data_IF_034654793438
#
_entry.id   IF_034654793438
#
_cell.length_a   1.000
_cell.length_b   1.000
_cell.length_c   1.000
_cell.angle_alpha   90.00
_cell.angle_beta   90.00
_cell.angle_gamma   90.00
#
_symmetry.space_group_name_H-M   'P 1'
#
loop_
_entity.id
_entity.type
_entity.pdbx_description
1 polymer ?
#
# COMPACT_ATOMS: atom_id res chain seq x y z
N UNK A 1 -2.29 -4.98 -3.05
CA UNK A 1 -1.59 -3.91 -2.74
C UNK A 1 -0.89 -3.95 -1.55
N UNK A 2 -1.81 -4.18 -0.08
CA UNK A 2 -1.68 -3.84 0.79
C UNK A 2 -1.30 -4.78 1.92
N UNK A 3 -0.59 -5.18 2.69
CA UNK A 3 -0.21 -5.85 3.69
C UNK A 3 -0.46 -5.15 5.07
N UNK A 4 -1.63 -6.04 6.17
CA UNK A 4 -2.12 -5.27 7.40
C UNK A 4 -0.78 -5.97 8.36
N UNK A 5 -0.73 -4.50 8.95
CA UNK A 5 0.56 -4.51 9.99
C UNK A 5 0.46 -4.06 11.49
N UNK A 6 -1.27 -3.79 11.85
CA UNK A 6 -1.39 -3.53 13.14
C UNK A 6 -2.84 -3.61 12.88
N UNK A 7 -3.77 -4.54 13.93
CA UNK A 7 -4.99 -4.36 14.27
C UNK A 7 -5.90 -4.34 15.44
N UNK A 8 -5.46 -3.55 15.94
CA UNK A 8 -5.70 -3.06 17.54
C UNK A 8 -8.01 -3.10 17.39
N UNK A 9 -7.83 -4.18 18.72
CA UNK A 9 -9.23 -4.15 18.90
C UNK A 9 -9.18 -4.05 21.00
N UNK A 10 -10.13 -3.60 21.26
CA UNK A 10 -10.33 -3.39 22.64
C UNK A 10 -11.04 -4.15 23.41
N UNK A 11 -11.96 -5.21 22.78
CA UNK A 11 -12.72 -5.89 23.49
C UNK A 11 -12.15 -6.71 24.86
N UNK A 12 -10.20 -7.07 24.95
CA UNK A 12 -10.07 -7.66 26.33
C UNK A 12 -9.71 -6.40 27.38
N UNK A 13 -11.14 -5.97 27.98
CA UNK A 13 -11.31 -4.80 29.20
C UNK A 13 -10.53 -3.39 28.57
N UNK A 14 -10.86 -3.36 27.35
CA UNK A 14 -9.70 -2.07 26.96
C UNK A 14 -8.50 -2.03 26.29
N UNK A 15 -7.56 -3.38 26.78
CA UNK A 15 -6.53 -3.47 25.98
C UNK A 15 -6.39 -3.48 25.03
N UNK A 16 -5.54 -2.41 24.56
CA UNK A 16 -4.89 -2.33 23.35
C UNK A 16 -4.13 -3.45 22.75
N UNK A 17 -4.83 -4.30 21.77
CA UNK A 17 -3.84 -5.91 22.00
C UNK A 17 -4.21 -5.62 20.33
N UNK A 18 -2.94 -5.64 19.39
CA UNK A 18 -2.83 -6.12 18.44
C UNK A 18 -3.02 -7.59 17.74
N UNK A 19 -3.80 -7.99 16.91
CA UNK A 19 -4.16 -9.27 16.33
C UNK A 19 -3.59 -9.56 15.45
N UNK A 20 -2.72 -8.98 14.42
CA UNK A 20 -1.56 -9.41 13.38
C UNK A 20 -0.39 -10.13 14.42
N UNK A 21 0.50 -10.80 13.12
CA UNK A 21 1.45 -12.01 13.59
C UNK A 21 2.22 -11.02 14.20
N UNK A 22 2.52 -9.41 14.36
CA UNK A 22 3.48 -8.85 14.42
C UNK A 22 3.47 -8.13 16.08
N UNK A 23 2.39 -8.46 16.51
CA UNK A 23 2.59 -7.96 18.46
C UNK A 23 2.33 -7.16 18.37
N UNK A 24 2.15 -5.60 18.02
CA UNK A 24 2.52 -4.31 18.24
C UNK A 24 1.26 -3.76 19.25
N UNK A 25 0.87 -4.46 20.50
CA UNK A 25 0.24 -4.07 21.51
C UNK A 25 0.29 -2.26 21.63
N UNK A 26 -0.48 -1.45 21.99
CA UNK A 26 -0.54 -0.37 22.00
C UNK A 26 -0.31 0.11 23.85
N UNK A 27 0.41 0.41 24.13
CA UNK A 27 0.32 1.44 25.92
C UNK A 27 -0.62 2.35 25.71
N UNK A 28 -1.79 2.70 26.43
CA UNK A 28 -2.78 3.21 27.06
C UNK A 28 -2.29 4.51 27.67
N UNK A 29 -2.61 5.75 28.01
CA UNK A 29 -2.50 6.96 28.62
C UNK A 29 -3.82 7.42 28.66
N UNK A 30 -4.48 7.77 29.80
CA UNK A 30 -5.83 8.58 30.14
C UNK A 30 -6.99 8.16 29.38
N UNK A 31 -7.04 6.84 28.70
CA UNK A 31 -8.27 6.21 28.15
C UNK A 31 -9.11 5.45 29.26
N UNK A 32 -10.13 5.82 28.76
CA UNK A 32 -11.53 5.01 29.48
C UNK A 32 -12.18 4.07 28.77
N UNK A 33 -12.83 2.89 28.91
CA UNK A 33 -13.24 1.55 28.54
C UNK A 33 -14.77 1.76 28.39
N UNK A 34 -15.71 1.69 27.21
CA UNK A 34 -16.67 1.04 27.16
C UNK A 34 -17.10 -0.69 26.57
N UNK A 35 -17.89 -1.43 27.51
CA UNK A 35 -17.58 -2.89 27.11
C UNK A 35 -18.64 -2.83 25.87
N UNK A 36 -19.06 -2.07 25.56
CA UNK A 36 -20.06 -1.65 23.85
C UNK A 36 -19.24 -0.83 22.88
N UNK A 37 -18.93 -1.47 21.99
CA UNK A 37 -18.42 -0.10 21.13
C UNK A 37 -19.40 -0.27 19.71
N UNK A 38 -19.52 0.04 18.61
CA UNK A 38 -20.04 -0.07 17.45
C UNK A 38 -21.20 -1.61 17.72
N UNK A 39 -20.87 -2.60 18.39
CA UNK A 39 -21.93 -3.84 17.99
C UNK A 39 -21.30 -3.92 20.22
N UNK A 40 -22.55 -4.74 20.73
CA UNK A 40 -22.42 -5.43 21.89
C UNK A 40 -21.06 -6.09 22.05
N UNK A 41 -19.77 -5.75 22.91
CA UNK A 41 -18.99 -6.58 23.40
C UNK A 41 -18.18 -6.40 22.43
N UNK A 42 -17.85 -5.43 21.59
CA UNK A 42 -16.93 -5.17 20.89
C UNK A 42 -15.61 -4.49 21.37
N UNK A 43 -15.83 -3.52 22.28
CA UNK A 43 -15.48 -2.86 23.17
C UNK A 43 -14.46 -1.68 22.75
N UNK A 44 -14.53 -0.52 23.04
CA UNK A 44 -13.97 0.63 22.47
C UNK A 44 -13.32 1.58 23.89
N UNK A 45 -12.20 2.61 23.50
CA UNK A 45 -11.92 3.58 24.39
C UNK A 45 -12.19 4.58 24.08
N UNK A 46 -12.21 5.16 25.34
CA UNK A 46 -13.12 6.52 25.57
C UNK A 46 -11.48 7.82 25.71
N UNK A 47 -12.12 8.42 24.93
CA UNK A 47 -11.36 9.50 24.99
C UNK A 47 -11.98 10.61 25.49
N UNK A 48 -11.50 11.06 26.54
CA UNK A 48 -12.22 11.83 27.26
C UNK A 48 -11.39 12.91 28.12
N UNK A 49 -9.89 12.80 28.17
CA UNK A 49 -9.11 13.78 28.87
C UNK A 49 -8.11 13.92 27.46
N UNK A 50 -7.35 15.52 27.53
CA UNK A 50 -6.37 16.01 27.02
C UNK A 50 -4.92 14.61 26.95
N UNK A 51 -5.03 13.93 27.71
CA UNK A 51 -3.45 12.76 28.00
C UNK A 51 -4.12 11.60 26.84
N UNK A 52 -5.46 11.39 26.62
CA UNK A 52 -6.00 10.42 26.21
C UNK A 52 -5.14 10.24 24.74
N UNK A 53 -4.20 8.88 24.94
CA UNK A 53 -3.74 8.40 23.65
C UNK A 53 -3.46 6.87 23.79
N UNK A 54 -3.72 6.52 22.65
CA UNK A 54 -2.94 5.10 22.20
C UNK A 54 -1.18 4.82 21.79
N UNK A 55 -0.33 4.62 22.61
CA UNK A 55 0.94 4.92 21.91
C UNK A 55 1.76 3.54 21.31
N UNK A 56 1.45 3.25 19.86
CA UNK A 56 2.49 2.27 19.42
C UNK A 56 4.28 2.46 19.12
N UNK A 57 5.01 1.52 19.52
CA UNK A 57 6.21 2.00 19.69
C UNK A 57 6.41 1.67 18.24
N UNK A 58 7.35 2.22 17.59
CA UNK A 58 8.25 2.37 16.16
C UNK A 58 8.95 0.39 16.67
N UNK A 59 8.98 0.05 15.58
CA UNK A 59 9.28 -1.35 15.29
C UNK A 59 10.05 -1.27 13.50
N UNK A 60 10.81 -2.20 13.15
CA UNK A 60 10.69 -2.00 11.55
C UNK A 60 9.52 -2.43 11.08
N UNK A 61 8.73 -2.34 11.27
CA UNK A 61 7.22 -2.61 10.38
C UNK A 61 7.00 -1.18 9.98
N UNK A 62 7.28 -0.33 10.58
CA UNK A 62 6.74 1.14 10.02
C UNK A 62 7.58 1.39 9.30
N UNK A 63 9.01 1.11 9.11
CA UNK A 63 10.05 1.61 7.99
C UNK A 63 9.41 0.87 6.91
N UNK A 64 9.78 1.77 5.59
CA UNK A 64 9.04 1.89 4.30
C UNK A 64 7.92 1.74 4.42
N UNK A 65 6.76 2.63 4.84
CA UNK A 65 5.66 2.41 4.64
C UNK A 65 4.98 2.67 2.87
N UNK A 66 6.04 3.90 2.77
CA UNK A 66 5.35 3.36 0.95
C UNK A 66 3.80 3.91 0.39
N UNK A 67 2.94 2.97 0.60
CA UNK A 67 1.54 3.20 0.09
C UNK A 67 0.76 3.05 2.55
N UNK A 68 -0.07 3.29 2.13
CA UNK A 68 -0.56 3.24 3.69
C UNK A 68 -2.13 3.49 3.83
N UNK A 69 -3.10 2.50 4.25
CA UNK A 69 -4.36 1.99 4.27
C UNK A 69 -4.95 2.27 6.30
N UNK A 70 -5.48 3.24 6.36
CA UNK A 70 -5.84 3.19 7.56
C UNK A 70 -7.68 2.99 7.41
N UNK A 71 -8.03 2.38 8.94
CA UNK A 71 -9.57 2.30 8.33
C UNK A 71 -9.30 2.32 10.28
N UNK A 72 -10.21 3.24 10.71
CA UNK A 72 -11.25 3.63 12.05
C UNK A 72 -12.70 3.43 12.38
N UNK A 73 -12.73 2.52 13.09
CA UNK A 73 -14.41 3.06 13.61
C UNK A 73 -14.25 3.77 14.86
N UNK A 74 -15.01 4.74 14.31
CA UNK A 74 -14.95 5.80 15.63
C UNK A 74 -16.90 6.19 16.17
N UNK A 75 -17.24 6.79 17.15
CA UNK A 75 -17.62 7.66 17.20
C UNK A 75 -17.32 8.37 17.86
N UNK A 76 -18.23 10.08 17.38
CA UNK A 76 -17.48 11.68 17.63
C UNK A 76 -18.80 12.23 17.80
N UNK A 77 -18.91 12.60 19.67
CA UNK A 77 -19.65 13.19 20.43
C UNK A 77 -20.10 14.35 19.89
N UNK A 78 -21.25 14.54 19.93
CA UNK A 78 -21.97 16.64 20.30
C UNK A 78 -20.97 17.34 21.29
N UNK A 79 -20.28 16.88 22.49
CA UNK A 79 -19.50 17.71 22.94
C UNK A 79 -18.26 17.98 22.64
N UNK A 80 -17.85 17.64 21.11
CA UNK A 80 -16.72 18.48 20.72
C UNK A 80 -17.03 19.53 19.89
N UNK A 81 -18.41 19.98 20.17
CA UNK A 81 -18.80 21.41 19.86
C UNK A 81 -19.06 22.71 21.05
N UNK A 82 -18.39 22.18 22.14
CA UNK A 82 -18.56 22.69 23.52
C UNK A 82 -17.99 24.44 22.93
N UNK A 83 -18.74 25.64 23.32
CA UNK A 83 -17.89 26.96 22.74
C UNK A 83 -16.89 27.52 23.27
N UNK A 84 -16.18 26.95 24.46
CA UNK A 84 -15.52 27.13 25.30
C UNK A 84 -13.92 26.17 25.16
N UNK A 85 -14.32 25.07 24.44
CA UNK A 85 -13.11 24.86 23.67
C UNK A 85 -13.48 25.33 22.21
N UNK A 86 -12.93 25.77 21.12
CA UNK A 86 -12.94 25.89 20.00
C UNK A 86 -12.42 24.73 19.26
N UNK A 87 -13.39 24.30 18.10
CA UNK A 87 -13.44 22.56 17.83
C UNK A 87 -12.10 22.30 17.02
N UNK A 88 -11.54 21.58 17.18
CA UNK A 88 -9.60 21.31 17.28
C UNK A 88 -9.66 20.00 16.04
N UNK A 89 -8.44 20.69 15.79
CA UNK A 89 -8.16 18.95 15.34
C UNK A 89 -8.62 17.56 16.09
N UNK A 90 -9.08 16.68 15.42
CA UNK A 90 -9.80 15.29 16.82
C UNK A 90 -8.56 14.39 15.68
N UNK A 91 -7.62 14.16 16.33
CA UNK A 91 -7.07 13.04 15.67
C UNK A 91 -7.06 11.75 15.55
N UNK A 92 -7.19 10.85 14.60
CA UNK A 92 -7.86 9.50 14.31
C UNK A 92 -6.22 8.69 14.55
N UNK A 93 -5.06 9.01 14.00
CA UNK A 93 -4.48 8.00 13.65
C UNK A 93 -2.92 9.00 13.69
N UNK A 94 -1.98 8.79 13.83
CA UNK A 94 -0.88 10.18 13.40
C UNK A 94 0.71 9.12 13.53
N UNK A 95 1.56 9.30 12.66
CA UNK A 95 2.52 8.79 12.83
C UNK A 95 3.72 9.81 12.82
N UNK A 96 4.74 9.84 13.63
CA UNK A 96 5.59 10.88 13.99
C UNK A 96 6.35 11.14 12.56
N UNK A 97 6.17 12.70 12.45
CA UNK A 97 6.86 13.05 11.34
C UNK A 97 6.73 12.09 10.01
N UNK A 98 5.33 11.49 9.40
CA UNK A 98 4.99 10.46 8.95
C UNK A 98 3.54 11.08 7.97
N UNK A 99 2.90 10.97 8.47
CA UNK A 99 1.44 10.85 8.15
C UNK A 99 0.74 11.15 9.15
N UNK A 100 -0.55 11.93 9.32
CA UNK A 100 -1.03 12.13 10.07
C UNK A 100 -3.17 11.98 9.53
N UNK A 101 -3.79 11.10 10.20
CA UNK A 101 -5.19 11.02 9.81
C UNK A 101 -6.42 12.00 11.19
N UNK A 102 -7.29 12.65 10.75
CA UNK A 102 -8.11 12.99 11.97
C UNK A 102 -9.38 13.74 10.80
N UNK A 103 -10.02 14.35 12.22
CA UNK A 103 -11.22 15.61 11.76
C UNK A 103 -11.08 16.42 12.08
N UNK A 104 -10.82 17.86 11.27
CA UNK A 104 -11.02 18.65 11.34
C UNK A 104 -12.15 19.56 12.53
N UNK A 105 -11.80 21.49 12.55
CA UNK A 105 -12.36 21.86 13.17
C UNK A 105 -14.04 21.98 12.66
N UNK A 106 -13.95 21.51 11.15
CA UNK A 106 -15.63 21.76 10.35
C UNK A 106 -16.01 20.36 10.39
N UNK A 107 -15.33 19.66 11.10
CA UNK A 107 -15.71 18.23 11.11
C UNK A 107 -15.81 17.35 9.54
N UNK A 108 -14.48 18.09 8.75
CA UNK A 108 -13.95 17.58 7.27
C UNK A 108 -13.04 16.39 7.39
N UNK A 109 -13.25 15.51 6.91
CA UNK A 109 -12.23 14.05 7.11
C UNK A 109 -10.94 14.76 6.36
N UNK A 110 -9.68 14.71 6.88
CA UNK A 110 -8.20 15.22 6.63
C UNK A 110 -7.53 13.95 6.89
N UNK A 111 -6.43 13.64 5.48
CA UNK A 111 -5.38 12.61 5.63
C UNK A 111 -4.18 13.33 5.10
N UNK A 112 -3.30 13.61 5.57
CA UNK A 112 -1.92 13.98 5.10
C UNK A 112 -1.03 12.84 5.19
N UNK A 113 0.49 12.86 4.37
CA UNK A 113 1.85 12.65 4.93
C UNK A 113 2.44 13.74 4.68
N UNK A 114 4.07 13.44 5.14
CA UNK A 114 5.06 14.68 5.20
C UNK A 114 5.88 13.92 4.08
N UNK A 115 5.79 14.73 2.70
CA UNK A 115 6.43 14.08 1.09
C UNK A 115 7.87 14.69 1.99
N UNK A 116 9.23 14.26 1.40
CA UNK A 116 10.16 13.92 1.27
C UNK A 116 10.96 15.58 1.07
N UNK A 117 12.23 16.13 1.34
CA UNK A 117 12.42 17.39 1.21
C UNK A 117 12.94 17.02 -0.53
N UNK A 118 12.54 17.95 -1.45
CA UNK A 118 12.99 18.45 -2.46
C UNK A 118 14.50 18.93 -2.59
N UNK A 119 15.14 18.92 -4.03
CA UNK A 119 16.08 19.85 -4.33
C UNK A 119 15.84 21.25 -4.38
N UNK A 120 15.97 21.87 -3.33
CA UNK A 120 15.65 23.53 -2.66
C UNK A 120 14.86 23.52 -2.20
N UNK A 121 13.91 22.50 -1.01
CA UNK A 121 12.60 22.40 -0.15
C UNK A 121 13.03 21.88 0.92
N UNK A 122 12.48 22.30 2.09
CA UNK A 122 11.99 21.49 3.39
C UNK A 122 10.73 20.01 2.91
N UNK A 123 10.90 19.54 4.02
CA UNK A 123 9.45 18.51 3.89
C UNK A 123 8.45 18.97 3.82
N UNK A 124 7.28 18.92 3.44
CA UNK A 124 6.04 19.45 3.22
C UNK A 124 4.91 18.44 3.29
N UNK A 125 3.70 19.05 3.84
CA UNK A 125 2.48 18.06 4.08
C UNK A 125 1.53 18.52 3.05
N UNK A 126 1.38 16.87 2.48
CA UNK A 126 0.21 16.78 1.35
C UNK A 126 -0.69 15.70 1.72
N UNK A 127 -1.99 16.31 1.13
CA UNK A 127 -3.21 15.35 1.79
C UNK A 127 -4.21 15.57 0.71
N UNK A 128 -5.07 14.79 0.71
CA UNK A 128 -6.91 15.96 0.66
C UNK A 128 -7.89 15.74 2.02
N UNK A 129 -8.73 16.88 1.82
CA UNK A 129 -9.78 17.21 2.66
C UNK A 129 -10.90 16.79 2.05
N UNK A 130 -11.85 16.09 2.83
CA UNK A 130 -13.48 16.26 2.41
C UNK A 130 -14.40 17.47 1.85
N UNK A 131 -13.50 18.57 2.12
CA UNK A 131 -13.91 19.90 1.31
C UNK A 131 -13.77 19.99 0.05
N UNK A 132 -12.41 20.42 0.19
CA UNK A 132 -11.59 20.97 -1.19
C UNK A 132 -11.06 19.84 -2.44
N UNK A 133 -11.14 18.48 -1.83
CA UNK A 133 -10.92 17.33 -2.86
C UNK A 133 -11.83 16.20 -2.61
N UNK A 134 -13.66 17.03 -2.63
CA UNK A 134 -14.66 16.69 -3.03
C UNK A 134 -14.49 16.10 -4.65
N UNK A 135 -14.98 14.81 -4.63
CA UNK A 135 -14.89 14.42 -6.36
C UNK A 135 -15.93 14.89 -6.82
N UNK A 136 -17.11 15.28 -6.40
CA UNK A 136 -18.49 15.55 -7.30
C UNK A 136 -18.23 17.43 -6.37
N UNK A 137 -17.90 17.45 -5.87
CA UNK A 137 -17.06 18.91 -5.55
C UNK A 137 -18.70 19.09 -4.63
N UNK A 138 -19.46 18.18 -3.76
CA UNK A 138 -19.69 17.62 -2.68
C UNK A 138 -19.35 17.79 -1.22
N UNK A 139 -19.30 18.53 -0.85
CA UNK A 139 -18.81 18.51 1.06
C UNK A 139 -19.48 17.55 1.79
N UNK A 140 -18.84 16.72 2.18
CA UNK A 140 -19.24 15.65 3.20
C UNK A 140 -18.14 15.71 4.42
N UNK A 141 -19.33 16.18 5.62
CA UNK A 141 -18.80 15.98 6.82
C UNK A 141 -18.86 14.60 7.49
N UNK A 142 -17.78 14.29 8.63
CA UNK A 142 -18.10 13.20 9.34
C UNK A 142 -19.42 13.42 10.67
N UNK A 143 -20.29 12.78 10.40
CA UNK A 143 -21.37 12.22 11.37
C UNK A 143 -21.15 12.36 12.97
N UNK A 144 -21.97 12.91 13.43
CA UNK A 144 -21.86 13.03 14.93
C UNK A 144 -22.83 12.57 15.95
N UNK A 145 -22.66 11.72 16.78
CA UNK A 145 -23.30 10.78 18.02
C UNK A 145 -24.15 9.31 17.02
N UNK A 146 -23.00 8.93 15.87
CA UNK A 146 -22.75 7.38 15.57
C UNK A 146 -22.01 7.31 15.38
N UNK A 147 -21.75 5.77 14.94
CA UNK A 147 -20.99 4.95 14.78
C UNK A 147 -20.00 5.10 13.23
N UNK A 148 -18.97 5.13 13.13
CA UNK A 148 -18.91 5.80 11.57
C UNK A 148 -17.15 4.57 11.06
N UNK A 149 -17.38 4.33 9.93
CA UNK A 149 -15.42 3.83 9.47
C UNK A 149 -15.23 4.83 8.65
N UNK A 150 -14.22 5.60 8.83
CA UNK A 150 -13.27 6.54 8.02
C UNK A 150 -12.25 5.54 7.86
N UNK A 151 -11.71 5.92 6.59
CA UNK A 151 -10.76 5.29 5.96
C UNK A 151 -9.86 6.42 5.04
N UNK A 152 -8.67 6.30 5.62
CA UNK A 152 -7.67 7.03 4.83
C UNK A 152 -7.00 5.90 3.90
N UNK A 153 -6.69 5.92 2.05
CA UNK A 153 -6.01 5.15 1.27
C UNK A 153 -4.74 6.28 0.57
N UNK A 154 -3.15 5.89 0.88
CA UNK A 154 -2.62 6.10 0.20
C UNK A 154 -2.01 5.04 -0.45
N UNK A 155 -1.67 5.42 -1.94
CA UNK A 155 -1.57 3.77 -3.13
C UNK A 155 -0.10 3.93 -2.95
N UNK A 156 0.73 5.04 -2.47
CA UNK A 156 2.27 4.87 -2.17
C UNK A 156 2.78 5.94 -3.31
N UNK A 157 2.41 5.75 -4.28
CA UNK A 157 2.22 6.93 -5.64
C UNK A 157 2.09 8.26 -5.91
N UNK A 158 0.24 8.32 -6.10
CA UNK A 158 0.61 9.59 -6.49
C UNK A 158 -1.53 9.90 -5.92
N UNK A 159 -1.54 8.82 -5.24
CA UNK A 159 -3.17 9.09 -4.86
C UNK A 159 -3.11 9.05 -3.13
N UNK A 160 -4.24 9.83 -2.49
CA UNK A 160 -4.74 9.67 -1.68
C UNK A 160 -6.43 9.91 -1.85
N UNK A 161 -7.09 9.03 -1.16
CA UNK A 161 -8.10 8.62 -0.91
C UNK A 161 -8.96 8.87 0.10
N UNK A 162 -10.03 9.21 0.36
CA UNK A 162 -10.45 9.28 2.01
C UNK A 162 -12.20 8.89 2.44
N UNK A 163 -12.20 7.59 2.61
CA UNK A 163 -14.07 7.36 2.93
C UNK A 163 -14.46 7.80 4.32
N UNK A 164 -15.88 7.69 4.31
CA UNK A 164 -16.58 7.90 5.29
C UNK A 164 -17.69 6.55 5.01
N UNK A 165 -17.91 5.84 5.93
CA UNK A 165 -18.35 4.13 5.36
C UNK A 165 -18.82 3.45 4.09
N UNK A 166 -17.42 3.59 3.48
CA UNK A 166 -16.80 3.24 2.26
C UNK A 166 -17.51 4.34 1.05
N UNK A 167 -17.97 5.28 1.46
CA UNK A 167 -18.23 6.55 0.58
C UNK A 167 -16.79 7.26 0.46
N UNK A 168 -16.50 7.33 -0.68
CA UNK A 168 -15.00 8.41 -1.51
C UNK A 168 -15.84 10.11 -1.32
N UNK A 169 -15.51 10.42 -0.09
CA UNK A 169 -15.89 11.64 0.02
C UNK A 169 -14.12 12.68 0.08
N UNK A 170 -13.39 12.46 -0.42
CA UNK A 170 -12.25 13.26 -0.92
C UNK A 170 -11.24 12.27 -1.96
N UNK A 171 -10.34 12.96 -2.63
CA UNK A 171 -9.26 12.40 -4.01
C UNK A 171 -8.12 13.49 -4.31
N UNK A 172 -6.97 12.91 -3.65
CA UNK A 172 -6.18 13.72 -4.35
C UNK A 172 -5.17 13.27 -5.29
N UNK A 173 -5.41 12.85 -6.35
CA UNK A 173 -4.08 12.78 -7.53
C UNK A 173 -2.80 13.09 -7.89
N UNK A 174 -2.41 14.25 -7.58
CA UNK A 174 -1.52 14.93 -7.29
C UNK A 174 -0.44 15.02 -6.37
N UNK A 175 -0.02 13.58 -5.42
CA UNK A 175 0.80 13.44 -4.84
C UNK A 175 1.81 12.94 -5.30
N UNK A 176 3.09 13.83 -4.69
CA UNK A 176 4.50 13.71 -5.23
C UNK A 176 5.57 12.63 -4.92
N UNK A 177 5.04 11.62 -3.63
CA UNK A 177 5.84 10.29 -2.91
C UNK A 177 4.90 9.94 -2.14
N UNK A 178 5.40 9.09 -1.75
CA UNK A 178 5.15 7.46 -0.95
C UNK A 178 4.98 7.98 0.71
N UNK A 179 4.67 7.38 1.32
CA UNK A 179 4.91 7.95 2.51
C UNK A 179 5.39 7.14 3.81
N UNK A 180 6.53 8.14 4.24
CA UNK A 180 7.60 8.07 4.53
C UNK A 180 7.32 6.88 5.58
N UNK A 181 8.76 6.71 6.73
CA UNK A 181 8.81 6.23 7.86
C UNK A 181 8.18 6.72 8.44
N UNK A 182 7.61 5.79 9.87
CA UNK A 182 7.65 6.86 11.29
C UNK A 182 8.52 7.26 11.92
N UNK A 183 8.97 8.26 12.95
CA UNK A 183 9.89 8.41 13.35
C UNK A 183 9.63 7.67 14.83
N UNK A 184 10.99 7.97 15.98
CA UNK A 184 10.93 7.75 17.02
C UNK A 184 9.95 7.41 18.18
N UNK A 185 9.04 8.39 18.17
CA UNK A 185 7.97 8.30 19.11
C UNK A 185 7.15 7.35 18.78
N UNK A 186 6.20 7.23 17.38
CA UNK A 186 5.57 5.79 17.13
C UNK A 186 4.20 6.63 16.57
N UNK A 187 3.45 5.67 16.25
CA UNK A 187 2.14 5.73 15.85
C UNK A 187 1.38 6.16 16.94
N UNK A 188 0.64 6.92 17.27
CA UNK A 188 -0.60 7.21 17.79
C UNK A 188 -1.75 7.39 17.41
N UNK A 189 -2.43 6.57 18.50
CA UNK A 189 -4.60 6.57 18.04
C UNK A 189 -4.85 7.33 18.99
N UNK A 190 -5.44 8.16 18.57
CA UNK A 190 -6.67 9.47 19.15
C UNK A 190 -5.46 10.44 19.56
N UNK A 191 -4.45 10.49 19.07
CA UNK A 191 -3.38 11.90 19.58
C UNK A 191 -2.40 12.31 18.81
N UNK A 192 -1.88 13.99 18.77
CA UNK A 192 -1.27 13.90 18.55
C UNK A 192 0.38 13.76 19.26
N UNK A 193 1.39 13.44 18.87
CA UNK A 193 3.06 13.52 19.37
C UNK A 193 3.48 14.81 19.58
N UNK A 194 4.65 15.38 20.46
CA UNK A 194 5.06 14.58 21.26
C UNK A 194 3.77 15.34 22.58
N UNK A 195 2.93 14.53 22.88
CA UNK A 195 1.47 15.32 23.84
C UNK A 195 1.39 16.67 23.88
N UNK A 196 0.34 17.05 22.80
CA UNK A 196 -0.04 18.04 22.38
C UNK A 196 -1.74 17.78 22.93
N UNK A 197 -2.32 18.24 24.08
CA UNK A 197 -3.55 17.85 24.48
C UNK A 197 -4.97 19.24 23.23
N UNK A 198 -4.02 20.08 22.46
CA UNK A 198 -5.12 20.76 21.87
C UNK A 198 -5.25 19.51 20.33
N UNK A 199 -4.77 18.92 20.47
CA UNK A 199 -4.98 17.74 19.29
C UNK A 199 -5.29 16.21 19.41
N UNK A 200 -6.04 16.16 21.10
CA UNK A 200 -6.51 14.89 21.36
C UNK A 200 -7.66 14.39 20.51
N UNK A 201 -7.97 13.49 19.75
CA UNK A 201 -9.26 12.92 19.92
C UNK A 201 -10.32 13.26 21.29
N UNK A 202 -11.74 12.91 20.91
CA UNK A 202 -12.51 12.91 21.58
C UNK A 202 -13.69 12.73 21.30
N UNK A 203 -14.17 11.27 21.94
CA UNK A 203 -15.57 10.35 21.46
C UNK A 203 -15.02 8.96 21.96
N UNK A 204 -15.07 7.81 21.27
CA UNK A 204 -14.98 6.62 20.94
C UNK A 204 -13.75 5.99 20.10
N UNK A 205 -13.20 5.20 20.42
CA UNK A 205 -12.49 4.18 19.03
C UNK A 205 -12.88 2.73 19.34
N UNK A 206 -13.30 2.24 18.36
CA UNK A 206 -13.51 0.57 18.62
C UNK A 206 -12.71 -0.05 18.18
N UNK A 207 -11.98 0.28 16.64
CA UNK A 207 -11.36 -0.49 16.06
C UNK A 207 -10.32 0.28 15.33
N UNK A 208 -9.22 -0.41 15.17
CA UNK A 208 -8.18 0.56 13.86
C UNK A 208 -7.36 -0.42 13.52
N UNK A 209 -7.23 -0.46 11.80
CA UNK A 209 -6.18 -1.28 11.03
C UNK A 209 -5.44 0.25 10.56
N UNK A 210 -4.45 -0.82 10.23
CA UNK A 210 -3.14 -0.21 9.24
C UNK A 210 -2.49 -1.39 8.67
N UNK A 211 -2.99 -1.10 7.54
CA UNK A 211 -1.70 -1.30 6.27
C UNK A 211 -0.66 -0.49 5.40
N UNK A 212 0.43 -1.04 5.20
CA UNK A 212 1.59 -0.99 4.74
C UNK A 212 1.38 -1.50 3.45
N UNK A 213 2.28 -0.79 2.31
CA UNK A 213 2.59 -1.52 0.80
C UNK A 213 2.87 -2.77 1.00
N UNK A 214 2.53 -3.96 0.73
CA UNK A 214 2.78 -5.52 0.29
C UNK A 214 3.84 -5.45 -0.41
N UNK A 215 5.10 -6.03 -0.26
CA UNK A 215 6.26 -6.26 -0.71
C UNK A 215 6.11 -7.30 -1.44
N UNK A 216 5.25 -8.27 -1.61
CA UNK A 216 5.15 -9.64 -2.65
C UNK A 216 4.25 -9.20 -3.46
N UNK A 217 3.20 -7.66 -3.90
CA UNK A 217 2.08 -7.84 -4.51
C UNK A 217 2.66 -7.34 -5.74
N UNK A 218 3.46 -6.46 -6.24
CA UNK A 218 3.86 -6.33 -7.68
C UNK A 218 4.48 -7.98 -8.08
N UNK A 219 5.26 -8.38 -7.29
CA UNK A 219 5.90 -10.12 -7.61
C UNK A 219 4.82 -11.24 -7.98
N UNK A 220 3.96 -10.90 -7.20
CA UNK A 220 2.39 -11.48 -7.37
C UNK A 220 2.13 -11.02 -8.74
N UNK A 221 1.87 -10.16 -8.69
CA UNK A 221 1.54 -9.24 -10.29
C UNK A 221 1.97 -9.91 -11.64
N UNK A 222 3.21 -10.00 -11.58
CA UNK A 222 4.69 -10.20 -12.33
C UNK A 222 4.23 -11.87 -12.72
N UNK A 223 4.62 -12.52 -11.46
CA UNK A 223 4.38 -14.16 -11.79
C UNK A 223 2.89 -15.07 -11.51
N UNK A 224 2.19 -13.96 -11.55
CA UNK A 224 0.38 -14.64 -12.34
C UNK A 224 0.55 -14.96 -13.58
N UNK A 225 1.30 -14.31 -14.48
CA UNK A 225 1.48 -15.08 -16.02
C UNK A 225 2.34 -16.75 -15.98
N UNK A 226 3.15 -16.60 -15.15
CA UNK A 226 4.41 -17.44 -15.19
C UNK A 226 3.80 -18.52 -14.36
N UNK A 227 2.76 -19.26 -14.20
CA UNK A 227 2.14 -20.52 -13.55
C UNK A 227 2.92 -21.91 -13.24
N UNK A 228 3.72 -21.86 -14.55
CA UNK A 228 4.59 -22.69 -14.90
C UNK A 228 5.91 -22.96 -13.52
N UNK A 229 6.57 -24.48 -13.06
CA UNK A 229 7.56 -24.14 -12.68
C UNK A 229 8.50 -24.61 -13.95
N UNK A 230 9.03 -24.86 -14.98
CA UNK A 230 9.43 -25.30 -16.16
C UNK A 230 10.18 -23.57 -16.43
N UNK A 231 9.32 -22.58 -16.71
CA UNK A 231 10.15 -21.06 -17.29
C UNK A 231 10.59 -20.71 -15.71
N UNK A 232 10.13 -20.55 -14.76
CA UNK A 232 10.67 -20.31 -13.66
C UNK A 232 12.19 -20.60 -13.59
N UNK A 233 12.22 -22.19 -13.81
CA UNK A 233 13.19 -23.20 -14.19
C UNK A 233 14.16 -22.20 -14.75
N UNK A 234 14.24 -21.75 -16.21
CA UNK A 234 14.83 -21.39 -17.30
C UNK A 234 15.33 -20.32 -16.75
N UNK A 235 14.40 -19.25 -16.20
CA UNK A 235 14.85 -18.09 -15.84
C UNK A 235 15.71 -18.43 -14.70
N UNK A 236 15.86 -19.26 -13.85
CA UNK A 236 17.10 -19.23 -12.88
C UNK A 236 18.40 -18.82 -13.02
N UNK A 237 19.18 -18.66 -14.61
CA UNK A 237 20.35 -18.29 -14.69
C UNK A 237 20.58 -16.99 -14.64
N UNK A 238 19.19 -16.18 -14.80
CA UNK A 238 19.19 -14.50 -15.60
C UNK A 238 19.35 -14.26 -13.55
N UNK A 239 18.44 -15.24 -13.03
CA UNK A 239 18.47 -14.94 -11.77
C UNK A 239 19.41 -14.77 -11.01
N UNK A 240 20.59 -15.71 -11.06
CA UNK A 240 22.02 -16.10 -10.56
C UNK A 240 22.81 -15.13 -11.77
N UNK A 241 22.77 -14.39 -12.54
CA UNK A 241 23.67 -13.87 -13.11
C UNK A 241 23.41 -12.44 -12.07
N UNK A 242 21.97 -11.62 -12.21
CA UNK A 242 21.73 -10.39 -11.20
C UNK A 242 22.43 -10.87 -9.72
N UNK A 243 21.85 -12.07 -9.19
CA UNK A 243 22.36 -12.58 -7.60
C UNK A 243 23.65 -11.93 -7.54
N UNK A 244 24.69 -12.07 -8.68
CA UNK A 244 26.27 -12.48 -8.75
C UNK A 244 26.66 -10.75 -9.24
N UNK A 245 25.48 -9.97 -9.75
CA UNK A 245 25.95 -8.38 -9.95
C UNK A 245 25.57 -7.35 -8.64
N UNK A 246 25.03 -7.99 -7.92
CA UNK A 246 24.66 -7.54 -6.54
C UNK A 246 25.40 -7.95 -5.50
N UNK A 247 26.23 -9.30 -5.72
CA UNK A 247 26.99 -9.65 -4.37
C UNK A 247 28.59 -8.67 -4.62
N UNK A 248 28.56 -8.47 -5.35
CA UNK A 248 30.12 -7.25 -5.84
C UNK A 248 29.53 -5.91 -5.45
N UNK A 249 29.62 -4.93 -4.73
CA UNK A 249 29.62 -3.99 -4.53
C UNK A 249 30.11 -2.98 -5.15
N UNK A 250 30.98 -3.15 -6.14
CA UNK A 250 31.14 -2.22 -7.29
C UNK A 250 30.07 -1.81 -8.00
N UNK A 251 29.49 -3.32 -9.02
CA UNK A 251 28.48 -4.00 -9.50
C UNK A 251 27.41 -3.68 -9.15
N UNK A 252 27.17 -4.00 -7.58
CA UNK A 252 25.24 -3.77 -7.25
C UNK A 252 25.70 -2.18 -7.26
N UNK A 253 26.26 -0.93 -6.80
CA UNK A 253 26.01 -0.16 -7.11
C UNK A 253 25.16 0.53 -8.26
N UNK A 254 26.15 -0.32 -9.46
CA UNK A 254 25.68 -0.05 -10.65
C UNK A 254 24.38 -0.20 -11.31
N UNK A 255 23.90 -1.36 -10.43
CA UNK A 255 22.67 -2.29 -11.00
C UNK A 255 21.60 -1.26 -10.08
N UNK A 256 21.98 -0.71 -8.78
CA UNK A 256 20.92 -0.12 -8.02
C UNK A 256 20.67 1.34 -8.54
N UNK A 257 22.03 2.11 -9.52
CA UNK A 257 21.73 3.44 -10.18
C UNK A 257 20.91 3.08 -11.33
N UNK A 258 21.25 2.28 -11.85
CA UNK A 258 20.30 1.48 -13.32
C UNK A 258 18.66 1.62 -12.69
N UNK A 259 18.75 0.77 -12.09
CA UNK A 259 17.12 0.71 -11.31
C UNK A 259 16.58 1.89 -10.71
N UNK A 260 17.11 2.59 -10.40
CA UNK A 260 16.82 3.79 -9.66
C UNK A 260 16.71 4.92 -11.05
N UNK A 261 17.46 5.10 -12.07
CA UNK A 261 17.16 5.71 -13.20
C UNK A 261 16.18 5.22 -13.71
N UNK A 262 15.73 4.43 -14.14
CA UNK A 262 14.23 3.66 -14.15
C UNK A 262 13.09 3.87 -13.88
N UNK A 263 13.25 3.56 -12.47
CA UNK A 263 12.22 3.94 -11.61
C UNK A 263 11.70 5.67 -11.10
N UNK A 264 12.57 6.41 -11.62
CA UNK A 264 12.47 7.90 -12.01
C UNK A 264 11.95 7.75 -13.40
N UNK A 265 12.39 7.38 -14.55
CA UNK A 265 11.30 7.72 -15.77
C UNK A 265 9.54 7.55 -15.85
N UNK A 266 9.64 6.23 -14.76
CA UNK A 266 8.50 5.55 -14.92
C UNK A 266 7.65 6.25 -14.36
N UNK A 267 8.14 6.92 -13.00
CA UNK A 267 7.50 7.37 -11.86
C UNK A 267 6.92 9.04 -12.77
N UNK A 268 8.24 9.80 -13.34
CA UNK A 268 7.84 10.80 -14.05
C UNK A 268 6.67 10.49 -14.81
N UNK A 269 6.59 10.05 -15.74
CA UNK A 269 5.61 9.48 -17.08
C UNK A 269 4.34 9.08 -16.47
N UNK A 270 4.35 8.15 -14.92
CA UNK A 270 3.18 8.21 -14.63
C UNK A 270 2.27 9.17 -13.46
N UNK A 271 3.00 10.21 -13.11
CA UNK A 271 2.84 11.19 -12.23
C UNK A 271 2.27 12.32 -13.71
N UNK A 272 3.37 12.85 -14.71
CA UNK A 272 2.58 13.31 -15.85
C UNK A 272 1.29 13.08 -16.48
N UNK A 273 0.90 11.63 -16.87
CA UNK A 273 -0.47 10.86 -16.82
C UNK A 273 -1.76 11.58 -16.11
N UNK A 274 -1.29 11.12 -14.67
CA UNK A 274 -2.53 11.64 -13.37
C UNK A 274 -2.54 13.13 -13.59
N UNK A 275 -1.27 13.71 -13.62
CA UNK A 275 -1.53 14.89 -13.67
C UNK A 275 -2.45 15.70 -14.42
N UNK A 276 -3.03 15.15 -15.64
CA UNK A 276 -3.70 15.06 -16.29
C UNK A 276 -5.69 15.72 -15.83
N UNK A 277 -6.00 14.81 -14.79
CA UNK A 277 -6.93 15.24 -14.71
C UNK A 277 -7.80 13.71 -13.68
N UNK A 278 -8.78 13.41 -13.62
CA UNK A 278 -9.36 12.55 -12.62
C UNK A 278 -10.04 11.59 -13.96
N UNK A 279 -10.73 11.93 -14.75
CA UNK A 279 -10.94 11.12 -16.16
C UNK A 279 -9.67 10.33 -16.45
N UNK A 280 -8.21 10.82 -16.99
CA UNK A 280 -7.25 10.51 -17.14
C UNK A 280 -6.79 8.99 -16.45
N UNK A 281 -7.00 9.21 -14.95
CA UNK A 281 -6.33 8.35 -14.06
C UNK A 281 -7.79 7.19 -13.74
N UNK A 282 -8.83 7.62 -14.02
CA UNK A 282 -10.19 6.36 -13.99
C UNK A 282 -9.60 5.48 -15.53
N UNK A 283 -9.00 6.28 -16.45
CA UNK A 283 -9.43 5.38 -17.32
C UNK A 283 -7.71 4.57 -17.42
N UNK A 284 -6.48 5.19 -16.96
CA UNK A 284 -5.17 4.89 -16.99
C UNK A 284 -5.96 3.24 -15.99
N UNK A 285 -6.46 3.75 -14.99
CA UNK A 285 -6.72 2.25 -13.78
C UNK A 285 -7.61 1.58 -14.66
N UNK A 286 -8.66 1.74 -16.03
CA UNK A 286 -9.01 0.57 -16.32
C UNK A 286 -8.10 0.10 -17.84
N UNK A 287 -7.32 0.54 -17.89
CA UNK A 287 -6.50 -0.01 -18.71
C UNK A 287 -5.26 -1.45 -17.70
N UNK A 288 -4.78 -0.53 -17.05
CA UNK A 288 -3.83 -1.01 -15.57
C UNK A 288 -4.83 -2.69 -15.84
N UNK A 289 -5.92 -2.30 -15.47
CA UNK A 289 -6.90 -3.72 -14.95
C UNK A 289 -6.56 -5.02 -16.47
N UNK A 290 -7.18 -4.12 -17.59
CA UNK A 290 -7.49 -4.85 -19.09
C UNK A 290 -5.55 -5.35 -19.09
N UNK A 291 -4.64 -4.68 -19.13
CA UNK A 291 -3.42 -5.10 -19.20
C UNK A 291 -2.99 -6.34 -18.46
N UNK A 292 -3.43 -6.72 -16.81
CA UNK A 292 -3.13 -7.51 -16.03
C UNK A 292 -3.76 -8.92 -16.46
N UNK A 293 -5.31 -8.71 -16.52
CA UNK A 293 -5.58 -9.61 -17.36
C UNK A 293 -5.39 -10.41 -18.18
N UNK A 294 -4.90 -9.73 -19.74
CA UNK A 294 -3.87 -10.50 -20.76
C UNK A 294 -2.78 -10.84 -20.14
N UNK A 295 -2.05 -10.27 -19.75
CA UNK A 295 -0.75 -10.91 -18.55
C UNK A 295 -0.99 -11.93 -17.93
N UNK A 296 -1.50 -11.91 -17.35
CA UNK A 296 -2.02 -12.88 -15.77
C UNK A 296 -2.28 -14.27 -16.69
N UNK A 297 -3.20 -14.05 -17.97
CA UNK A 297 -3.68 -15.08 -18.75
C UNK A 297 -2.91 -15.29 -19.30
N UNK A 298 -1.45 -14.97 -19.79
CA UNK A 298 -0.51 -15.89 -20.66
C UNK A 298 -0.83 -15.07 -21.94
N UNK A 299 -1.50 -14.72 -22.61
CA UNK A 299 -1.93 -13.91 -24.03
C UNK A 299 -1.35 -12.59 -24.42
N UNK A 300 -0.25 -12.47 -24.07
CA UNK A 300 1.11 -11.28 -23.97
C UNK A 300 1.37 -11.37 -25.52
N UNK A 301 1.50 -12.26 -26.48
CA UNK A 301 1.80 -12.72 -27.76
C UNK A 301 0.52 -12.56 -28.53
N UNK A 302 -0.61 -12.82 -28.11
CA UNK A 302 -2.31 -12.66 -28.58
C UNK A 302 -2.18 -11.25 -29.58
N UNK A 303 -3.11 -11.48 -30.25
CA UNK A 303 -3.83 -9.96 -30.86
C UNK A 303 -4.92 -9.26 -29.82
N UNK A 304 -5.20 -10.03 -28.98
CA UNK A 304 -5.69 -9.14 -27.81
C UNK A 304 -4.93 -8.04 -26.72
N UNK A 305 -3.78 -8.68 -26.62
CA UNK A 305 -2.31 -7.60 -26.30
C UNK A 305 -2.40 -6.93 -27.52
N UNK A 306 -1.57 -7.60 -28.85
CA UNK A 306 -1.94 -6.17 -29.70
C UNK A 306 -2.81 -5.12 -30.26
N UNK A 307 -3.96 -5.41 -29.45
CA UNK A 307 -5.13 -4.08 -29.93
C UNK A 307 -5.53 -3.31 -29.02
N UNK A 308 -4.83 -4.46 -27.02
CA UNK A 308 -4.83 -3.11 -25.83
C UNK A 308 -3.73 -2.27 -26.60
N UNK A 309 -1.91 -2.78 -26.56
CA UNK A 309 -1.29 -1.89 -26.66
C UNK A 309 -1.55 -0.87 -27.73
N UNK A 310 -1.86 -0.94 -29.01
CA UNK A 310 -2.55 0.23 -29.78
C UNK A 310 -3.33 1.36 -29.20
N UNK A 311 -4.46 0.52 -28.48
CA UNK A 311 -5.58 1.93 -28.52
C UNK A 311 -4.98 2.79 -26.85
N UNK A 312 -3.76 1.49 -26.52
CA UNK A 312 -3.42 2.50 -25.00
C UNK A 312 -2.24 3.39 -25.49
N UNK A 313 -1.48 3.49 -26.54
CA UNK A 313 -0.49 3.84 -27.29
C UNK A 313 -1.11 5.01 -27.73
N UNK A 314 -2.46 4.76 -28.76
CA UNK A 314 -3.17 6.27 -29.15
C UNK A 314 -3.51 7.04 -28.09
N UNK A 315 -3.82 6.85 -26.66
CA UNK A 315 -4.72 7.17 -26.25
C UNK A 315 -3.68 8.02 -25.05
N UNK A 316 -2.11 7.46 -24.72
CA UNK A 316 -1.15 8.31 -23.99
C UNK A 316 -0.60 9.15 -25.31
N UNK A 317 -0.89 9.17 -26.46
CA UNK A 317 -0.35 10.32 -27.29
C UNK A 317 -1.21 11.31 -27.58
N UNK A 318 -2.75 11.11 -26.93
CA UNK A 318 -3.48 12.03 -26.87
C UNK A 318 -3.80 13.14 -25.76
N UNK A 319 -3.50 12.31 -24.33
CA UNK A 319 -3.24 12.84 -23.35
C UNK A 319 -1.97 13.95 -23.16
N UNK A 320 -0.46 13.24 -23.38
CA UNK A 320 0.21 13.39 -22.83
C UNK A 320 0.97 14.32 -24.29
N UNK A 321 0.85 14.38 -25.95
CA UNK A 321 1.26 15.20 -26.81
C UNK A 321 2.02 13.46 -27.45
N UNK A 322 2.26 13.71 -28.63
CA UNK A 322 2.26 12.64 -29.73
C UNK A 322 4.07 12.40 -29.25
N UNK A 323 4.97 13.16 -29.00
CA UNK A 323 6.18 12.58 -28.97
C UNK A 323 6.71 12.48 -27.27
N UNK A 324 5.89 12.25 -26.63
CA UNK A 324 6.03 12.52 -25.03
C UNK A 324 6.57 10.65 -24.46
N UNK A 325 6.11 9.57 -25.22
CA UNK A 325 5.88 8.21 -25.02
C UNK A 325 7.50 8.26 -25.81
N UNK A 326 7.90 8.96 -27.13
CA UNK A 326 9.23 8.30 -27.36
C UNK A 326 10.64 9.16 -26.72
N UNK A 327 9.78 10.53 -25.95
CA UNK A 327 11.52 10.56 -24.98
C UNK A 327 11.08 9.78 -23.76
N UNK A 328 9.98 9.47 -22.89
CA UNK A 328 9.96 8.26 -22.44
C UNK A 328 10.53 7.13 -22.59
N UNK A 329 10.53 6.59 -23.74
CA UNK A 329 11.07 5.61 -23.91
C UNK A 329 12.79 5.24 -24.72
N UNK A 330 13.10 6.32 -24.87
CA UNK A 330 14.54 6.81 -25.15
C UNK A 330 15.31 7.05 -24.10
N UNK A 331 14.65 7.94 -22.79
CA UNK A 331 14.78 7.80 -21.54
C UNK A 331 14.76 6.49 -20.80
N UNK A 332 14.56 6.04 -21.16
CA UNK A 332 14.58 4.27 -20.76
C UNK A 332 15.99 3.38 -21.62
N UNK A 333 15.91 3.58 -22.42
CA UNK A 333 16.97 3.62 -23.09
C UNK A 333 18.29 4.02 -23.12
N UNK A 334 18.77 5.00 -22.92
CA UNK A 334 19.69 6.13 -21.93
C UNK A 334 19.76 5.20 -20.71
N UNK A 335 18.87 5.10 -19.71
CA UNK A 335 18.96 3.74 -18.47
C UNK A 335 20.04 2.56 -18.45
N UNK A 336 19.41 2.13 -20.02
CA UNK A 336 20.30 0.72 -20.11
C UNK A 336 21.28 1.19 -20.68
N UNK A 337 21.63 1.82 -21.88
CA UNK A 337 23.00 2.10 -22.08
C UNK A 337 24.23 2.13 -21.31
N UNK A 338 23.71 3.17 -20.16
CA UNK A 338 24.95 3.47 -19.13
C UNK A 338 24.85 2.26 -18.52
N UNK A 339 24.25 1.76 -17.96
CA UNK A 339 24.17 0.06 -17.34
C UNK A 339 25.07 -0.88 -17.82
N UNK A 340 24.70 -0.94 -19.37
CA UNK A 340 25.43 -1.96 -20.15
C UNK A 340 26.85 -0.86 -20.73
N UNK A 341 27.28 -0.41 -20.58
CA UNK A 341 28.28 0.33 -21.12
C UNK A 341 29.16 0.26 -19.45
N UNK A 342 28.73 -0.35 -18.65
CA UNK A 342 29.69 -0.47 -17.00
C UNK A 342 29.74 -2.15 -16.97
N UNK A 343 28.59 -2.44 -17.34
CA UNK A 343 28.73 -4.39 -17.07
C UNK A 343 29.06 -4.82 -18.52
N UNK A 344 28.35 -4.67 -19.20
CA UNK A 344 27.99 -5.37 -20.59
C UNK A 344 27.27 -6.58 -20.43
N UNK A 345 26.69 -6.59 -19.79
CA UNK A 345 25.69 -7.32 -19.20
C UNK A 345 24.15 -8.03 -19.53
N UNK A 346 24.07 -6.09 -20.15
CA UNK A 346 22.55 -6.33 -20.80
C UNK A 346 21.86 -7.05 -22.01
N UNK A 347 22.74 -7.31 -22.90
CA UNK A 347 22.64 -8.26 -23.83
C UNK A 347 22.25 -9.54 -23.48
N UNK A 348 22.96 -9.99 -22.28
CA UNK A 348 23.03 -11.28 -21.88
C UNK A 348 21.90 -11.68 -20.78
N UNK A 349 21.34 -10.38 -20.07
CA UNK A 349 20.06 -10.60 -19.26
C UNK A 349 18.97 -10.75 -20.42
N UNK A 350 18.78 -9.80 -21.24
CA UNK A 350 17.57 -9.91 -22.68
C UNK A 350 17.89 -11.29 -22.73
N UNK A 351 18.81 -11.79 -23.83
CA UNK A 351 18.94 -12.85 -24.18
C UNK A 351 18.23 -14.05 -23.66
N UNK A 352 18.94 -14.37 -22.38
CA UNK A 352 18.24 -15.46 -21.48
C UNK A 352 16.48 -14.62 -20.97
N UNK A 353 16.40 -14.08 -20.97
CA UNK A 353 14.88 -14.20 -21.06
C UNK A 353 13.86 -14.08 -22.25
N UNK A 354 14.97 -14.25 -22.98
CA UNK A 354 13.91 -13.93 -24.68
C UNK A 354 13.94 -15.81 -24.81
N UNK A 355 15.11 -16.58 -24.92
CA UNK A 355 15.52 -17.68 -24.97
C UNK A 355 14.25 -18.45 -24.22
N UNK A 356 14.09 -18.17 -22.97
CA UNK A 356 13.17 -18.98 -22.18
C UNK A 356 11.63 -18.57 -21.65
N UNK A 357 11.40 -17.92 -22.80
CA UNK A 357 10.17 -16.74 -22.81
C UNK A 357 9.74 -16.31 -24.15
N UNK A 358 9.11 -17.33 -25.18
CA UNK A 358 9.03 -16.98 -26.14
C UNK A 358 7.55 -16.32 -26.68
N UNK A 359 6.86 -16.35 -25.66
CA UNK A 359 5.88 -15.44 -25.96
C UNK A 359 5.88 -13.79 -25.18
N UNK A 360 6.79 -13.47 -24.18
CA UNK A 360 7.32 -12.83 -23.99
C UNK A 360 8.41 -11.70 -24.91
N UNK A 361 9.43 -12.22 -25.77
CA UNK A 361 10.11 -11.82 -27.00
C UNK A 361 8.95 -11.56 -27.94
N UNK A 362 7.87 -12.12 -27.90
CA UNK A 362 6.83 -11.59 -29.23
C UNK A 362 6.46 -10.45 -28.96
N UNK A 363 5.93 -10.19 -27.55
CA UNK A 363 5.55 -9.22 -26.64
C UNK A 363 6.38 -7.92 -26.96
N UNK A 364 7.91 -7.76 -26.48
CA UNK A 364 8.70 -6.47 -26.82
C UNK A 364 8.83 -6.67 -28.42
N UNK A 365 8.66 -7.26 -29.19
CA UNK A 365 8.52 -7.05 -31.04
C UNK A 365 6.80 -6.13 -30.92
N UNK A 366 5.52 -6.23 -30.61
CA UNK A 366 4.94 -5.90 -30.42
C UNK A 366 5.02 -4.25 -30.35
N UNK A 367 5.71 -4.07 -28.96
CA UNK A 367 5.79 -2.63 -28.43
C UNK A 367 6.99 -2.04 -29.21
N UNK A 368 7.93 -2.56 -29.81
CA UNK A 368 8.79 -2.16 -30.62
C UNK A 368 8.17 -1.50 -32.30
N UNK A 369 6.96 -2.24 -32.67
CA UNK A 369 6.62 -2.26 -33.76
C UNK A 369 5.39 -1.06 -33.69
N UNK A 370 5.02 -0.71 -32.73
CA UNK A 370 4.31 -0.19 -31.95
C UNK A 370 4.72 1.06 -31.81
N UNK A 371 6.18 1.27 -31.16
CA UNK A 371 6.63 2.48 -31.09
C UNK A 371 7.35 2.95 -32.65
N UNK A 372 7.41 2.71 -33.36
CA UNK A 372 8.19 3.08 -34.99
C UNK A 372 7.08 3.17 -35.51
N UNK A 373 5.81 2.64 -35.20
CA UNK A 373 4.42 3.25 -35.86
C UNK A 373 3.91 4.65 -35.34
N UNK A 374 4.38 4.66 -34.24
CA UNK A 374 3.62 5.94 -33.58
C UNK A 374 4.89 7.30 -33.50
N UNK A 375 6.27 7.49 -33.93
CA UNK A 375 7.53 7.74 -34.46
C UNK A 375 8.58 6.99 -35.65
N UNK A 376 7.66 7.82 -37.21
CA UNK A 376 8.44 7.04 -37.92
C UNK A 376 9.91 8.04 -38.32
N UNK A 377 9.90 9.29 -37.94
CA UNK A 377 11.16 9.97 -38.01
C UNK A 377 12.27 9.30 -37.39
N UNK A 378 12.15 8.65 -36.29
CA UNK A 378 13.49 7.89 -35.54
C UNK A 378 13.82 6.50 -36.45
N UNK A 379 13.10 6.37 -37.23
CA UNK A 379 13.08 4.94 -37.52
C UNK A 379 13.79 4.68 -39.37
N UNK A 380 14.43 5.64 -40.01
CA UNK A 380 14.65 5.58 -41.28
C UNK A 380 16.54 4.59 -41.04
N UNK A 381 16.37 3.45 -41.49
CA UNK A 381 17.01 2.42 -41.55
C UNK A 381 17.29 0.76 -40.55
N UNK A 382 16.64 1.53 -39.56
CA UNK A 382 16.97 0.29 -38.27
C UNK A 382 16.30 -1.01 -38.31
N UNK A 383 16.27 -2.32 -38.18
CA UNK A 383 16.49 -3.44 -38.16
C UNK A 383 15.72 -3.42 -36.93
N UNK A 384 14.28 -3.80 -37.22
CA UNK A 384 13.46 -4.60 -35.71
C UNK A 384 14.79 -5.27 -35.01
N UNK A 385 14.33 -4.88 -34.03
CA UNK A 385 15.91 -6.05 -32.58
C UNK A 385 14.63 -7.44 -32.50
N UNK A 386 13.79 -7.22 -32.07
CA UNK A 386 12.71 -8.65 -31.65
C UNK A 386 11.76 -9.04 -32.40
N UNK A 387 11.73 -10.53 -32.71
CA UNK A 387 10.70 -11.10 -33.42
C UNK A 387 9.29 -10.57 -33.60
N UNK A 388 8.79 -10.48 -34.70
CA UNK A 388 7.18 -10.66 -35.16
C UNK A 388 6.85 -11.78 -35.16
N UNK A 389 6.27 -12.99 -34.66
CA UNK A 389 5.84 -14.18 -34.78
C UNK A 389 4.59 -14.24 -35.06
N UNK A 390 3.56 -15.28 -35.27
CA UNK A 390 2.32 -15.33 -35.33
C UNK A 390 1.50 -14.88 -34.59
N UNK A 391 0.47 -14.01 -34.21
CA UNK A 391 -0.04 -14.19 -32.77
C UNK A 391 -0.93 -14.54 -32.60
N UNK A 392 -1.15 -14.96 -31.56
CA UNK A 392 -2.09 -16.32 -30.60
C UNK A 392 -3.53 -15.71 -30.77
N UNK A 393 -4.36 -16.42 -31.29
CA UNK A 393 -5.73 -15.87 -31.26
C UNK A 393 -6.02 -15.99 -29.23
N UNK A 394 -6.49 -15.21 -28.90
CA UNK A 394 -7.09 -14.84 -27.52
C UNK A 394 -8.60 -15.36 -27.80
N UNK A 395 -8.20 -16.99 -26.82
CA UNK A 395 -9.92 -17.53 -26.69
C UNK A 395 -10.32 -17.43 -24.90
N UNK A 396 -11.63 -16.12 -24.79
CA UNK A 396 -11.72 -15.69 -23.36
C UNK A 396 -12.22 -17.47 -22.88
N UNK A 397 -11.39 -17.59 -21.70
CA UNK A 397 -11.89 -18.46 -21.06
C UNK A 397 -13.41 -18.33 -20.44
N UNK A 398 -14.53 -18.62 -20.79
CA UNK A 398 -16.52 -18.96 -20.20
C UNK A 398 -15.97 -18.30 -18.94
N UNK A 399 -16.63 -16.79 -18.42
CA UNK A 399 -16.45 -16.69 -16.95
C UNK A 399 -16.84 -17.06 -15.83
N UNK A 400 -16.17 -17.75 -15.15
CA UNK A 400 -16.45 -19.00 -14.05
C UNK A 400 -17.65 -18.27 -14.20
N UNK A 401 -18.47 -19.70 -13.85
CA UNK A 401 -20.14 -19.33 -13.53
C UNK A 401 -20.43 -18.77 -12.38
N UNK A 402 -20.77 -17.74 -12.31
CA UNK A 402 -21.42 -16.37 -11.07
C UNK A 402 -21.74 -17.35 -10.07
N UNK A 403 -21.55 -17.26 -9.14
CA UNK A 403 -21.20 -17.92 -7.60
C UNK A 403 -23.07 -18.14 -7.39
N UNK A 404 -23.29 -19.16 -7.47
CA UNK A 404 -25.09 -19.01 -7.74
C UNK A 404 -25.79 -18.51 -6.70
N UNK A 405 -26.30 -16.89 -7.37
CA UNK A 405 -27.31 -16.11 -6.22
C UNK A 405 -27.94 -16.91 -4.98
N UNK A 406 -27.67 -16.88 -4.08
CA UNK A 406 -28.36 -17.41 -2.83
C UNK A 406 -29.75 -17.50 -2.76
N UNK A 407 -31.00 -18.07 -2.93
CA UNK A 407 -32.17 -17.83 -3.23
C UNK A 407 -32.72 -17.42 -1.83
N UNK A 408 -33.12 -15.76 -2.57
CA UNK A 408 -33.80 -14.73 -1.29
C UNK A 408 -34.50 -16.14 0.04
N UNK A 409 -33.84 -15.97 1.19
CA UNK A 409 -34.13 -15.98 2.71
C UNK A 409 -35.24 -15.46 3.30
N UNK A 410 -36.26 -16.20 2.48
CA UNK A 410 -37.94 -15.53 2.85
C UNK A 410 -37.66 -15.64 4.72
N UNK A 411 -38.06 -14.32 5.20
CA UNK A 411 -38.53 -14.32 6.72
C UNK A 411 -39.12 -15.74 6.85
N UNK A 412 -39.01 -16.02 8.21
CA UNK A 412 -40.25 -16.52 8.82
C UNK A 412 -41.30 -15.82 9.74
N UNK A 413 -41.85 -16.12 9.34
CA UNK A 413 -43.38 -15.67 9.97
C UNK A 413 -43.45 -15.65 11.55
N UNK A 414 -43.88 -14.92 12.52
CA UNK A 414 -44.60 -15.06 13.54
C UNK A 414 -45.88 -16.44 13.41
N UNK A 415 -45.38 -17.08 14.89
CA UNK A 415 -46.27 -17.88 15.39
C UNK A 415 -45.93 -18.93 16.62
N UNK A 416 -46.52 -18.32 17.89
CA UNK A 416 -45.60 -18.73 18.95
C UNK A 416 -46.32 -20.12 19.09
N UNK A 417 -45.30 -20.89 20.02
CA UNK A 417 -46.14 -21.77 21.03
C UNK A 417 -44.85 -22.48 21.93
N UNK A 418 -45.53 -21.32 23.40
CA UNK A 418 -44.37 -21.99 24.59
C UNK A 418 -44.45 -23.20 25.02
N UNK A 419 -43.74 -24.36 25.85
CA UNK A 419 -43.58 -24.07 26.94
C UNK A 419 -42.43 -23.77 28.18
N UNK A 420 -43.12 -24.00 29.01
CA UNK A 420 -42.67 -23.45 30.69
C UNK A 420 -41.18 -24.78 31.33
N UNK A 421 -40.54 -24.48 32.03
CA UNK A 421 -40.19 -24.63 33.61
C UNK A 421 -39.17 -26.12 33.54
N UNK A 422 -38.41 -25.30 34.35
CA UNK A 422 -37.22 -26.10 35.28
C UNK A 422 -36.69 -27.70 35.63
N UNK A 423 -35.53 -27.41 35.85
CA UNK A 423 -35.08 -28.20 36.88
C UNK A 423 -33.68 -28.34 37.55
N UNK A 424 -32.60 -27.52 38.23
CA UNK A 424 -31.96 -27.72 39.50
C UNK A 424 -30.74 -28.59 38.82
N UNK A 425 -29.77 -27.38 39.61
CA UNK A 425 -28.73 -27.29 40.46
C UNK A 425 -27.40 -28.70 40.37
N UNK A 426 -25.91 -28.56 40.17
CA UNK A 426 -24.99 -29.09 41.26
C UNK A 426 -24.07 -28.80 40.70
N UNK A 427 -23.30 -27.32 41.40
CA UNK A 427 -22.12 -27.92 42.91
C UNK A 427 -20.90 -28.54 42.55
N UNK A 428 -19.85 -27.52 41.87
CA UNK A 428 -18.39 -28.19 43.19
C UNK A 428 -18.04 -26.93 43.01
N UNK A 429 -17.07 -26.74 44.08
CA UNK A 429 -15.44 -25.64 43.98
C UNK A 429 -14.49 -26.97 43.88
N UNK A 430 -13.11 -26.14 43.23
CA UNK A 430 -11.98 -25.34 44.13
C UNK A 430 -11.01 -24.70 43.19
N UNK A 431 -10.82 -23.73 44.57
CA UNK A 431 -9.41 -22.93 44.51
C UNK A 431 -9.27 -23.02 46.00
N UNK A 432 -8.02 -22.90 46.46
CA UNK A 432 -7.28 -22.20 46.02
C UNK A 432 -5.57 -22.93 46.11
N UNK A 433 -4.38 -22.12 45.88
CA UNK A 433 -3.06 -22.00 46.51
C UNK A 433 -2.29 -21.41 45.18
N UNK A 434 -1.46 -19.98 45.98
CA UNK A 434 -0.47 -19.79 45.94
C UNK A 434 -0.06 -19.16 47.07
N UNK A 435 1.04 -18.83 47.48
CA UNK A 435 2.07 -18.11 46.88
C UNK A 435 3.71 -18.92 47.17
N UNK A 436 4.80 -18.14 46.62
CA UNK A 436 5.69 -17.45 47.53
C UNK A 436 6.59 -16.88 45.91
N UNK A 437 7.24 -15.55 46.45
CA UNK A 437 8.29 -15.02 46.42
C UNK A 437 9.13 -14.88 47.08
N UNK A 438 10.59 -15.15 47.34
CA UNK A 438 10.59 -13.51 47.58
C UNK A 438 12.21 -13.14 46.66
N UNK A 439 12.52 -11.80 46.71
CA UNK A 439 13.95 -11.11 46.93
C UNK A 439 14.83 -11.45 46.76
N UNK A 440 15.46 -10.63 45.17
CA UNK A 440 16.24 -9.25 45.57
C UNK A 440 17.62 -9.40 45.08
N UNK A 441 18.26 -8.96 44.32
CA UNK A 441 19.46 -9.09 44.06
C UNK A 441 20.56 -7.96 43.06
N UNK A 442 21.20 -7.03 43.56
CA UNK A 442 21.54 -6.08 42.48
C UNK A 442 22.36 -6.40 41.01
N UNK A 443 22.34 -5.92 40.05
CA UNK A 443 23.53 -5.85 39.37
C UNK A 443 24.19 -5.21 38.94
N UNK A 444 25.62 -5.05 39.57
CA UNK A 444 26.74 -3.88 38.96
C UNK A 444 26.74 -3.52 37.74
N UNK A 445 27.07 -2.37 37.70
CA UNK A 445 27.53 -1.35 36.60
C UNK A 445 29.15 -2.02 36.00
N UNK A 446 29.41 -2.37 34.72
CA UNK A 446 30.13 -2.23 34.21
C UNK A 446 30.49 -2.43 32.77
N UNK A 447 30.17 -1.01 31.98
CA UNK A 447 30.92 -0.63 30.81
C UNK A 447 31.99 -1.76 30.10
N UNK A 448 31.83 -2.09 28.99
CA UNK A 448 32.64 -2.65 27.89
C UNK A 448 32.48 -1.98 26.77
N UNK A 449 33.19 -1.19 26.35
CA UNK A 449 32.91 -0.54 24.71
C UNK A 449 32.43 -2.14 23.96
N UNK A 450 31.62 -1.77 22.81
CA UNK A 450 31.40 -2.71 21.95
C UNK A 450 31.44 -2.17 20.53
N UNK A 451 32.69 -2.39 20.18
CA UNK A 451 33.28 -2.29 18.50
C UNK A 451 32.35 -2.82 17.93
N UNK A 452 32.34 -2.10 16.75
CA UNK A 452 31.02 -2.30 15.85
C UNK A 452 31.68 -3.16 14.67
N UNK A 453 31.72 -4.20 14.81
CA UNK A 453 31.68 -5.31 13.82
C UNK A 453 30.90 -4.90 13.03
N UNK A 454 30.98 -4.65 11.85
CA UNK A 454 30.33 -4.46 10.79
C UNK A 454 29.86 -5.97 10.16
N UNK A 455 28.76 -7.08 10.56
CA UNK A 455 28.63 -8.21 9.95
C UNK A 455 28.02 -7.62 8.30
N UNK A 456 28.75 -8.72 7.46
CA UNK A 456 28.86 -8.67 6.51
C UNK A 456 26.93 -9.46 5.99
N UNK A 457 26.39 -8.41 5.27
CA UNK A 457 25.12 -9.12 4.93
C UNK A 457 25.25 -10.88 4.17
N UNK A 458 24.16 -11.36 5.07
CA UNK A 458 23.90 -13.08 4.67
C UNK A 458 23.56 -12.38 3.15
N UNK A 459 23.86 -13.62 2.12
CA UNK A 459 23.39 -13.85 0.96
C UNK A 459 21.63 -14.00 1.33
N UNK A 460 20.97 -14.16 2.06
CA UNK A 460 19.39 -14.23 2.45
C UNK A 460 18.91 -12.68 2.18
N UNK A 461 18.97 -11.45 2.66
CA UNK A 461 18.78 -10.22 2.64
C UNK A 461 18.54 -9.35 1.24
N UNK A 462 19.60 -10.07 0.54
CA UNK A 462 19.82 -9.75 -1.05
C UNK A 462 19.48 -10.07 -2.07
N UNK A 463 18.58 -11.32 -2.50
CA UNK A 463 17.63 -12.22 -2.70
C UNK A 463 16.24 -11.08 -2.40
N UNK A 464 16.21 -10.92 -1.39
CA UNK A 464 15.01 -10.23 -0.73
C UNK A 464 14.69 -8.57 -1.67
N UNK A 465 16.43 -7.91 -1.93
CA UNK A 465 16.47 -7.06 -2.60
C UNK A 465 16.13 -6.81 -3.53
N UNK A 466 16.67 -8.16 -4.67
CA UNK A 466 16.92 -8.47 -6.01
C UNK A 466 15.62 -8.49 -6.42
N UNK A 467 14.63 -9.09 -5.28
CA UNK A 467 12.92 -9.25 -5.87
C UNK A 467 12.62 -7.29 -5.56
N UNK A 468 12.99 -6.85 -4.89
CA UNK A 468 12.50 -5.43 -4.30
C UNK A 468 12.95 -4.53 -5.33
N UNK A 469 13.99 -5.12 -6.48
CA UNK A 469 14.37 -4.42 -7.60
C UNK A 469 13.50 -4.53 -9.05
N UNK A 470 13.43 -5.92 -9.05
CA UNK A 470 11.86 -6.91 -9.80
C UNK A 470 10.42 -6.34 -9.88
N UNK A 471 10.34 -5.02 -8.30
CA UNK A 471 9.27 -5.15 -7.84
C UNK A 471 8.72 -4.01 -8.68
N UNK A 472 9.06 -3.51 -9.08
CA UNK A 472 9.40 -2.00 -9.87
C UNK A 472 8.70 -1.98 -11.38
N UNK A 473 9.59 -2.77 -11.54
CA UNK A 473 9.60 -2.96 -13.67
C UNK A 473 8.65 -4.13 -14.51
N UNK A 474 7.85 -4.64 -14.21
CA UNK A 474 6.93 -5.67 -14.68
C UNK A 474 5.39 -5.13 -14.86
N UNK A 475 5.09 -3.91 -14.93
CA UNK A 475 3.68 -3.59 -15.67
C UNK A 475 4.07 -2.82 -16.87
N UNK A 476 5.36 -2.79 -17.24
CA UNK A 476 5.33 -1.43 -17.81
C UNK A 476 7.34 -1.95 -18.98
N UNK A 477 7.66 -2.92 -19.12
CA UNK A 477 8.40 -3.47 -20.67
C UNK A 477 7.08 -4.95 -20.39
#
# INVERSE_FOLDING_TARGET
MYKLILHHTYKAAGQAVDLTPYGHHGFRTGVGFSQNGMFPGSGALIFNQGSSDVRVPVTPVWQQLIALKIEVTAYLDNATADPLFPVHRLNLVEGEMSFAFFVNSKRQLVGTFLAPATAGGAPTWHGADSHQNAPDGVERLVPLNQWVRLTYEHDGFSTLRLYIDDVLVAENTSLIAGVPAVQMTGTHIGHWPPNDPRYTFEGMIDEVKIWKYDPDFTMNEFFCRIAGGKELNCWRPMFEMIAGLLSNPETSEYFIDFMACIERRITTFVRDLLSSGTDTATMNDRFAKEFLKLWCSGYVDSKAMQDFLYRWFEWISKVLGPDYLSHFIAGIQDCIEVFDKRTGLWGKLISLQMDCDPAFSVYLGLIEELYNKFNPDDTEGEKPIFPTSPLREYKPEPDAPADPVKPDEKEPSADGKEPSADEKETSTDKKPTEPRSPDSGAIADKSQEQTTATTPATPVSFFEKLIQLLRRFLPWI
#
